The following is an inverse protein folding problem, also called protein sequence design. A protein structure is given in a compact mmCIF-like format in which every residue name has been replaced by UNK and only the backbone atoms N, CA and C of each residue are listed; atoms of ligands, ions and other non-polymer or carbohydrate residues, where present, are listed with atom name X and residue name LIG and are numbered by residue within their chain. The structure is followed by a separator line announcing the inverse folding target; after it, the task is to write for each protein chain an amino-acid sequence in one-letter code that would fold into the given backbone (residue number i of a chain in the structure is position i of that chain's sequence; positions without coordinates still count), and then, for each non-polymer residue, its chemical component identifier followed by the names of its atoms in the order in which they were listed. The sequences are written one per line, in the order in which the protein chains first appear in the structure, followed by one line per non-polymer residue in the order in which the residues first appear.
data_IF_248534066065
#
_entry.id   IF_248534066065
#
_cell.length_a   1.000
_cell.length_b   1.000
_cell.length_c   1.000
_cell.angle_alpha   90.00
_cell.angle_beta   90.00
_cell.angle_gamma   90.00
#
_symmetry.space_group_name_H-M   'P 1'
#
loop_
_entity.id
_entity.type
_entity.pdbx_description
1 polymer ?
#
# COMPACT_ATOMS: atom_id res chain seq x y z
N UNK A 1 41.99 -1.00 -1.65
CA UNK A 1 40.67 -1.14 -1.95
C UNK A 1 40.04 -2.35 -2.73
N UNK A 2 39.61 -3.38 -2.17
CA UNK A 2 38.76 -4.23 -2.71
C UNK A 2 37.61 -3.86 -3.89
N UNK A 3 37.92 -4.20 -4.80
CA UNK A 3 37.03 -4.15 -6.05
C UNK A 3 35.72 -4.80 -5.86
N UNK A 4 34.69 -4.09 -5.75
CA UNK A 4 33.30 -4.57 -5.52
C UNK A 4 33.01 -4.87 -6.02
N UNK A 5 33.04 -6.53 -6.34
CA UNK A 5 32.11 -7.20 -7.19
C UNK A 5 30.31 -7.28 -7.33
N UNK A 6 29.79 -6.64 -8.03
CA UNK A 6 28.51 -6.35 -8.80
C UNK A 6 27.62 -7.23 -8.75
N UNK A 7 26.75 -7.93 -8.47
CA UNK A 7 26.23 -8.87 -8.34
C UNK A 7 25.72 -8.91 -9.64
N UNK A 8 25.47 -9.93 -10.72
CA UNK A 8 24.84 -10.04 -11.81
C UNK A 8 23.56 -9.05 -12.08
N UNK A 9 22.32 -9.52 -11.46
CA UNK A 9 20.74 -9.05 -11.54
C UNK A 9 21.70 -7.52 -11.23
N UNK A 10 22.21 -6.95 -10.69
CA UNK A 10 22.29 -5.35 -10.10
C UNK A 10 23.34 -4.73 -11.41
N UNK A 11 23.74 -5.60 -12.43
CA UNK A 11 24.28 -4.81 -13.33
C UNK A 11 23.19 -4.44 -14.32
N UNK A 12 23.54 -3.27 -15.04
CA UNK A 12 22.87 -2.95 -16.29
C UNK A 12 22.36 -4.01 -17.46
N UNK A 13 21.35 -4.62 -17.81
CA UNK A 13 20.55 -5.69 -18.56
C UNK A 13 21.24 -5.64 -19.93
N UNK A 14 21.62 -6.51 -20.47
CA UNK A 14 21.99 -6.62 -22.00
C UNK A 14 20.68 -6.50 -22.75
N UNK A 15 20.33 -6.65 -24.21
CA UNK A 15 19.22 -6.56 -24.97
C UNK A 15 18.28 -8.11 -25.11
N UNK A 16 19.62 -8.76 -24.57
CA UNK A 16 19.12 -10.40 -24.75
C UNK A 16 18.55 -10.73 -23.50
N UNK A 17 18.80 -10.40 -22.13
CA UNK A 17 18.80 -10.69 -21.08
C UNK A 17 17.41 -9.51 -20.35
N UNK A 18 17.42 -8.38 -20.66
CA UNK A 18 16.23 -7.40 -20.40
C UNK A 18 15.15 -7.75 -20.01
N UNK A 19 14.52 -8.70 -20.73
CA UNK A 19 13.27 -9.17 -20.74
C UNK A 19 12.74 -10.46 -20.05
N UNK A 20 14.21 -10.96 -19.43
CA UNK A 20 13.69 -12.05 -18.25
C UNK A 20 13.54 -11.41 -17.30
N UNK A 21 13.18 -12.47 -16.43
CA UNK A 21 12.32 -12.16 -14.72
C UNK A 21 13.49 -11.93 -14.26
N UNK A 22 13.51 -10.95 -13.15
CA UNK A 22 14.37 -11.26 -12.16
C UNK A 22 14.87 -12.39 -11.14
N UNK A 23 16.00 -13.21 -10.92
CA UNK A 23 16.47 -14.17 -10.50
C UNK A 23 15.92 -13.92 -9.04
N UNK A 24 15.81 -13.08 -8.15
CA UNK A 24 15.08 -12.64 -7.23
C UNK A 24 13.51 -12.72 -6.98
N UNK A 25 12.90 -12.27 -8.37
CA UNK A 25 11.33 -12.05 -8.52
C UNK A 25 10.95 -13.71 -8.38
N UNK A 26 11.67 -14.53 -8.65
CA UNK A 26 11.23 -16.21 -9.16
C UNK A 26 12.05 -16.91 -7.85
N UNK A 27 12.70 -16.68 -6.80
CA UNK A 27 13.13 -16.86 -5.49
C UNK A 27 12.54 -17.08 -4.10
N UNK A 28 11.13 -16.36 -4.29
CA UNK A 28 10.18 -16.40 -3.31
C UNK A 28 8.91 -17.01 -3.08
N UNK A 29 8.97 -17.96 -4.43
CA UNK A 29 7.20 -18.20 -4.72
C UNK A 29 7.05 -19.75 -3.68
N UNK A 30 6.04 -19.93 -4.02
CA UNK A 30 5.29 -21.53 -3.57
C UNK A 30 6.47 -21.99 -4.34
N UNK A 31 5.48 -23.67 -4.62
CA UNK A 31 6.16 -24.66 -5.67
C UNK A 31 6.40 -24.06 -7.28
N UNK A 32 5.61 -23.38 -8.01
CA UNK A 32 5.45 -22.43 -9.13
C UNK A 32 5.83 -20.83 -8.95
N UNK A 33 6.37 -20.21 -9.77
CA UNK A 33 6.62 -18.59 -9.77
C UNK A 33 6.11 -17.97 -10.38
N UNK A 34 5.10 -17.47 -9.78
CA UNK A 34 4.12 -16.55 -9.74
C UNK A 34 4.20 -16.03 -11.52
N UNK A 35 3.41 -16.21 -12.59
CA UNK A 35 3.27 -15.48 -13.80
C UNK A 35 3.64 -14.11 -13.59
N UNK A 36 4.20 -13.53 -14.56
CA UNK A 36 3.74 -11.85 -15.22
C UNK A 36 2.37 -11.49 -15.14
N UNK A 37 1.45 -12.16 -15.84
CA UNK A 37 -0.41 -12.37 -15.25
C UNK A 37 -1.12 -12.46 -14.44
N UNK A 38 -0.44 -13.17 -13.24
CA UNK A 38 -0.45 -12.74 -12.21
C UNK A 38 0.01 -11.63 -11.03
N UNK A 39 1.11 -11.22 -11.57
CA UNK A 39 1.88 -9.97 -10.68
C UNK A 39 0.85 -8.50 -11.21
N UNK A 40 0.90 -8.84 -12.84
CA UNK A 40 -0.29 -7.84 -13.44
C UNK A 40 -1.31 -7.95 -12.69
N UNK A 41 -1.91 -8.69 -12.68
CA UNK A 41 -3.37 -8.96 -12.21
C UNK A 41 -3.55 -8.07 -10.51
N UNK A 42 -2.60 -8.54 -10.08
CA UNK A 42 -2.30 -7.96 -8.43
C UNK A 42 -2.40 -6.07 -8.67
N UNK A 43 -1.39 -5.42 -9.10
CA UNK A 43 -1.42 -4.21 -9.71
C UNK A 43 -2.74 -3.53 -10.25
N UNK A 44 -2.59 -4.57 -11.63
CA UNK A 44 -4.42 -3.63 -12.38
C UNK A 44 -5.63 -3.57 -11.14
N UNK A 45 -5.49 -4.88 -10.45
CA UNK A 45 -6.58 -4.56 -9.28
C UNK A 45 -6.70 -3.31 -8.46
N UNK A 46 -5.87 -2.60 -8.38
CA UNK A 46 -5.43 -1.22 -7.28
C UNK A 46 -5.60 -0.32 -8.97
N UNK A 47 -7.06 0.61 -8.20
CA UNK A 47 -7.49 1.84 -9.28
C UNK A 47 -7.58 2.61 -8.07
N UNK A 48 -7.54 4.10 -9.05
CA UNK A 48 -7.60 5.18 -7.94
C UNK A 48 -9.56 6.21 -9.26
N UNK A 49 -9.59 6.55 -8.14
CA UNK A 49 -11.44 7.62 -8.48
C UNK A 49 -11.03 8.29 -10.01
N UNK A 50 -11.95 8.10 -11.18
CA UNK A 50 -12.32 8.96 -12.01
C UNK A 50 -12.08 10.57 -11.33
N UNK A 51 -12.35 10.90 -10.39
CA UNK A 51 -12.36 12.73 -9.45
C UNK A 51 -10.51 12.85 -9.43
N UNK A 52 -9.92 11.71 -9.56
CA UNK A 52 -8.22 12.43 -9.09
C UNK A 52 -8.07 12.95 -10.44
N UNK A 53 -7.28 14.13 -10.10
CA UNK A 53 -6.76 14.98 -11.13
C UNK A 53 -5.89 14.42 -12.02
N UNK A 54 -6.22 14.64 -13.18
CA UNK A 54 -4.83 14.07 -14.57
C UNK A 54 -3.78 13.81 -14.06
N UNK A 55 -2.97 14.91 -14.00
CA UNK A 55 -1.60 14.74 -13.53
C UNK A 55 -0.94 13.84 -12.12
N UNK A 56 -2.25 13.59 -10.90
CA UNK A 56 -1.54 12.89 -10.22
C UNK A 56 -2.09 11.29 -10.67
N UNK A 57 -2.89 11.21 -11.53
CA UNK A 57 -3.24 9.68 -11.95
C UNK A 57 -2.07 9.50 -12.93
N UNK A 58 -1.50 10.34 -13.42
CA UNK A 58 -0.55 9.76 -14.59
C UNK A 58 0.56 9.55 -13.91
N UNK A 59 1.02 10.25 -12.54
CA UNK A 59 2.08 9.25 -11.75
C UNK A 59 1.89 8.53 -11.16
N UNK A 60 0.62 8.15 -10.68
CA UNK A 60 -0.05 7.16 -10.29
C UNK A 60 0.20 5.79 -11.16
N UNK A 61 -0.07 6.11 -12.28
CA UNK A 61 0.37 4.98 -13.16
C UNK A 61 1.92 4.66 -13.60
N UNK A 62 2.33 5.65 -13.26
CA UNK A 62 4.26 5.63 -13.37
C UNK A 62 4.56 4.48 -11.97
N UNK A 63 3.77 4.71 -11.02
CA UNK A 63 4.39 3.70 -9.84
C UNK A 63 3.88 2.20 -10.12
N UNK A 64 2.40 2.16 -10.53
CA UNK A 64 1.81 0.96 -10.98
C UNK A 64 2.68 0.27 -12.26
N UNK A 65 3.01 0.81 -13.11
CA UNK A 65 4.11 0.73 -14.46
C UNK A 65 5.33 0.25 -13.82
N UNK A 66 5.90 0.83 -13.02
CA UNK A 66 7.56 0.55 -11.97
C UNK A 66 7.44 -0.96 -11.47
N UNK A 67 6.11 -0.95 -10.66
CA UNK A 67 5.99 -2.06 -9.84
C UNK A 67 5.06 -3.32 -11.06
N UNK A 68 5.29 -3.45 -12.52
CA UNK A 68 5.32 -4.50 -13.12
C UNK A 68 6.69 -4.87 -13.83
N UNK A 69 6.40 -3.50 -13.74
CA UNK A 69 8.58 -3.42 -14.14
C UNK A 69 9.50 -4.10 -13.34
N UNK A 70 9.38 -4.30 -11.86
CA UNK A 70 10.10 -4.82 -11.52
C UNK A 70 10.00 -6.18 -10.64
N UNK A 71 8.61 -6.85 -11.74
CA UNK A 71 9.38 -8.58 -12.41
C UNK A 71 10.55 -8.88 -13.04
N UNK A 72 10.84 -7.89 -13.50
CA UNK A 72 11.68 -7.89 -14.82
C UNK A 72 13.25 -7.69 -14.03
N UNK A 73 12.90 -6.57 -12.93
CA UNK A 73 14.20 -5.75 -12.88
C UNK A 73 14.05 -5.87 -10.74
N UNK A 74 14.34 -6.33 -10.18
CA UNK A 74 13.36 -6.46 -8.50
C UNK A 74 13.65 -5.60 -7.85
N UNK A 75 14.86 -4.68 -7.99
CA UNK A 75 15.48 -3.00 -7.44
C UNK A 75 14.42 -2.12 -7.89
N UNK A 76 13.64 -2.05 -8.96
CA UNK A 76 12.18 -1.50 -9.03
C UNK A 76 11.16 -1.23 -8.23
N UNK A 77 11.26 -2.15 -7.44
CA UNK A 77 10.10 -2.10 -6.48
C UNK A 77 10.20 -0.78 -5.63
N UNK A 78 11.50 0.03 -5.24
CA UNK A 78 11.99 0.66 -4.69
C UNK A 78 11.81 2.03 -5.43
N UNK A 79 11.88 2.42 -6.16
CA UNK A 79 11.42 3.69 -6.94
C UNK A 79 9.98 3.29 -7.19
N UNK A 80 9.04 2.46 -7.04
CA UNK A 80 7.75 2.57 -7.64
C UNK A 80 7.09 2.78 -6.20
N UNK A 81 7.50 2.33 -5.09
CA UNK A 81 7.43 2.34 -4.07
C UNK A 81 7.16 4.37 -3.99
N UNK A 82 8.15 5.13 -4.11
CA UNK A 82 8.87 6.28 -4.59
C UNK A 82 7.63 7.11 -5.19
N UNK A 83 7.69 6.83 -6.24
CA UNK A 83 6.65 7.00 -7.76
C UNK A 83 5.29 7.19 -6.84
N UNK A 84 4.91 6.35 -6.31
CA UNK A 84 3.81 6.40 -5.14
C UNK A 84 3.24 7.25 -4.31
N UNK A 85 4.27 7.79 -3.54
CA UNK A 85 4.44 8.55 -2.35
C UNK A 85 4.36 10.04 -2.92
N UNK A 86 5.06 9.97 -3.80
CA UNK A 86 5.26 11.16 -4.81
C UNK A 86 3.84 11.79 -5.35
N UNK A 87 3.38 10.66 -5.82
CA UNK A 87 2.23 11.01 -6.77
C UNK A 87 0.98 10.93 -5.26
N UNK A 88 1.05 10.37 -4.13
CA UNK A 88 0.33 10.94 -3.19
C UNK A 88 0.40 12.22 -2.84
N UNK A 89 1.56 12.88 -2.48
CA UNK A 89 2.17 14.05 -1.57
C UNK A 89 1.42 15.26 -3.01
N UNK A 90 1.57 15.05 -4.15
CA UNK A 90 1.23 15.81 -5.50
C UNK A 90 -0.53 16.22 -5.03
N UNK A 91 -1.20 14.78 -4.86
CA UNK A 91 -2.47 14.72 -5.16
C UNK A 91 -3.13 15.65 -3.37
N UNK A 92 -2.55 15.09 -2.55
CA UNK A 92 -2.53 15.92 -1.43
C UNK A 92 -2.58 17.76 -1.15
N UNK A 93 -1.24 18.18 -2.24
CA UNK A 93 -1.15 19.29 -2.49
C UNK A 93 -2.59 19.94 -3.37
N UNK A 94 -2.82 19.35 -3.97
CA UNK A 94 -3.96 19.65 -5.03
C UNK A 94 -5.00 19.69 -4.44
N UNK A 95 -5.75 18.70 -3.62
CA UNK A 95 -6.60 19.07 -2.81
C UNK A 95 -6.70 19.85 -1.74
N UNK A 96 -5.45 19.96 -1.39
CA UNK A 96 -5.80 20.57 -0.02
C UNK A 96 -5.24 22.17 -0.19
N UNK A 97 -4.79 22.69 -1.57
CA UNK A 97 -4.50 23.95 -1.99
C UNK A 97 -4.88 25.30 -1.66
N UNK A 98 -6.51 24.64 -1.98
CA UNK A 98 -7.68 26.28 -1.53
C UNK A 98 -8.14 26.07 -0.09
N UNK A 99 -7.68 25.32 0.73
CA UNK A 99 -7.80 25.30 2.08
C UNK A 99 -6.65 24.99 3.32
N UNK A 100 -5.26 25.43 2.69
CA UNK A 100 -4.38 25.74 3.36
C UNK A 100 -4.82 27.47 4.27
N UNK A 101 -4.65 27.82 5.00
CA UNK A 101 -4.22 28.41 6.05
C UNK A 101 -3.42 29.93 5.28
N UNK A 102 -3.67 31.16 5.25
CA UNK A 102 -3.18 32.19 4.98
C UNK A 102 -1.61 31.83 4.88
N UNK A 103 -1.44 31.38 6.60
CA UNK A 103 0.34 31.11 7.03
C UNK A 103 0.95 30.07 5.89
N UNK A 104 0.15 29.68 5.59
CA UNK A 104 0.57 28.12 4.85
C UNK A 104 0.47 28.44 2.67
N UNK A 105 -0.10 29.42 2.65
CA UNK A 105 -0.97 29.43 1.35
C UNK A 105 1.14 29.78 0.13
N UNK A 106 1.70 28.99 -0.70
CA UNK A 106 2.61 29.52 -1.10
C UNK A 106 3.73 28.37 -0.88
N UNK A 107 3.73 28.10 0.27
CA UNK A 107 4.83 27.24 1.09
C UNK A 107 4.74 25.97 0.44
N UNK A 108 5.59 25.28 -0.47
CA UNK A 108 6.17 23.96 -0.13
C UNK A 108 5.79 23.03 0.95
N UNK A 109 4.56 22.69 1.51
CA UNK A 109 4.67 21.65 2.77
C UNK A 109 5.04 20.52 1.85
N UNK A 110 5.60 19.43 3.19
CA UNK A 110 6.11 18.39 3.09
C UNK A 110 4.85 17.16 3.31
N UNK A 111 5.29 15.89 2.69
CA UNK A 111 4.28 14.99 2.83
C UNK A 111 3.20 14.65 4.42
N UNK A 112 4.23 15.04 5.57
CA UNK A 112 3.91 14.53 7.00
C UNK A 112 3.09 16.11 7.21
N UNK A 113 2.63 16.89 7.04
CA UNK A 113 2.55 17.74 6.86
C UNK A 113 0.86 18.24 5.86
N UNK A 114 0.89 17.65 5.30
CA UNK A 114 0.00 17.44 4.18
C UNK A 114 -1.29 16.50 4.64
N UNK A 115 -0.87 15.08 4.97
CA UNK A 115 -0.89 13.83 5.59
C UNK A 115 -1.78 14.47 6.96
N UNK A 116 -1.33 14.84 7.50
CA UNK A 116 -1.60 15.27 9.08
C UNK A 116 -3.06 16.18 8.86
N UNK A 117 -2.75 17.32 8.08
CA UNK A 117 -4.35 18.16 7.52
C UNK A 117 -5.00 17.42 7.08
N UNK A 118 -4.92 16.28 6.07
CA UNK A 118 -6.06 15.28 5.78
C UNK A 118 -6.53 14.64 6.10
N UNK A 119 -5.49 13.97 7.42
CA UNK A 119 -6.74 13.40 8.84
C UNK A 119 -7.61 14.14 9.87
N UNK A 120 -6.69 15.41 10.16
CA UNK A 120 -7.30 16.31 10.63
C UNK A 120 -8.48 17.14 10.89
N UNK A 121 -8.95 17.22 9.22
CA UNK A 121 -9.99 17.73 8.31
C UNK A 121 -11.12 16.78 8.14
N UNK A 122 -10.71 15.38 8.66
CA UNK A 122 -11.39 14.04 8.01
C UNK A 122 -11.61 13.32 6.60
N UNK A 123 -10.45 14.36 6.16
CA UNK A 123 -10.50 14.01 5.21
C UNK A 123 -9.84 12.28 4.18
N UNK A 124 -9.16 11.93 5.11
CA UNK A 124 -8.66 10.59 5.82
C UNK A 124 -8.68 9.77 6.94
N UNK A 125 -10.11 8.47 6.75
CA UNK A 125 -10.24 8.40 8.04
C UNK A 125 -9.98 6.65 7.42
N UNK A 126 -10.63 5.80 8.79
CA UNK A 126 -9.60 4.50 9.19
C UNK A 126 -10.79 3.63 7.84
N UNK A 127 -12.24 4.04 7.58
CA UNK A 127 -13.29 3.33 6.87
C UNK A 127 -12.68 3.42 5.69
N UNK A 128 -12.44 3.85 5.30
CA UNK A 128 -11.76 4.19 3.72
C UNK A 128 -10.50 3.01 3.41
N UNK A 129 -10.07 1.78 4.50
CA UNK A 129 -9.42 1.02 4.39
C UNK A 129 -9.55 -0.18 4.34
N UNK A 130 -9.29 -0.90 3.46
CA UNK A 130 -9.49 -2.48 3.12
C UNK A 130 -8.84 -3.10 4.36
N UNK A 131 -7.59 -2.57 4.62
CA UNK A 131 -7.01 -3.43 5.61
C UNK A 131 -7.32 -3.31 7.13
N UNK A 132 -8.27 -2.10 7.27
CA UNK A 132 -8.69 -1.75 8.71
C UNK A 132 -10.11 -2.93 8.82
N UNK A 133 -10.52 -2.52 8.16
CA UNK A 133 -11.74 -3.56 8.23
C UNK A 133 -11.12 -5.30 7.87
N UNK A 134 -10.36 -5.66 7.27
CA UNK A 134 -9.59 -7.23 7.41
C UNK A 134 -8.97 -7.06 9.18
N UNK A 135 -8.20 -5.89 9.50
CA UNK A 135 -8.16 -6.22 10.73
C UNK A 135 -9.00 -6.02 11.40
N UNK A 136 -10.24 -5.76 11.73
CA UNK A 136 -11.62 -5.76 12.04
C UNK A 136 -12.16 -7.41 12.54
N UNK A 137 -12.09 -7.82 11.25
CA UNK A 137 -12.17 -9.35 11.19
C UNK A 137 -11.39 -10.32 11.93
N UNK A 138 -9.72 -10.26 11.75
CA UNK A 138 -8.99 -10.46 12.24
C UNK A 138 -9.20 -10.61 13.83
N UNK A 139 -9.47 -9.53 14.49
CA UNK A 139 -9.60 -9.19 15.90
C UNK A 139 -11.50 -9.79 16.44
N UNK A 140 -12.07 -9.72 15.85
CA UNK A 140 -13.29 -10.34 15.63
C UNK A 140 -12.97 -12.28 15.57
N UNK A 141 -12.36 -12.65 14.91
CA UNK A 141 -12.51 -14.07 14.96
C UNK A 141 -11.32 -14.60 16.13
N UNK A 142 -10.43 -13.86 16.79
CA UNK A 142 -9.47 -13.65 17.94
C UNK A 142 -10.27 -13.42 19.36
N UNK A 143 -11.43 -12.31 19.61
CA UNK A 143 -12.39 -12.60 20.29
C UNK A 143 -13.30 -14.06 20.22
N UNK A 144 -13.76 -14.64 19.46
CA UNK A 144 -14.85 -15.72 19.44
C UNK A 144 -13.52 -16.66 20.25
N UNK A 145 -12.19 -16.93 19.51
CA UNK A 145 -11.35 -17.97 20.09
C UNK A 145 -11.11 -17.63 21.54
N UNK A 146 -11.20 -16.54 22.00
CA UNK A 146 -10.69 -16.48 23.12
C UNK A 146 -11.89 -16.64 24.28
N UNK A 147 -13.51 -16.49 24.05
CA UNK A 147 -14.50 -16.67 24.18
C UNK A 147 -14.40 -17.99 24.63
N UNK A 148 -14.31 -18.63 23.86
CA UNK A 148 -14.31 -20.26 23.74
C UNK A 148 -13.52 -21.04 24.72
N UNK A 149 -12.23 -20.69 24.52
CA UNK A 149 -11.31 -20.47 25.62
C UNK A 149 -10.89 -20.38 27.04
N UNK A 150 -11.87 -19.12 27.44
CA UNK A 150 -12.39 -18.65 28.35
C UNK A 150 -13.31 -19.86 29.36
N UNK A 151 -14.40 -19.95 28.08
CA UNK A 151 -15.21 -20.83 28.99
C UNK A 151 -14.82 -22.41 29.06
N UNK A 152 -13.82 -22.84 28.42
CA UNK A 152 -13.13 -23.75 28.57
C UNK A 152 -12.25 -24.17 29.89
N UNK A 153 -11.81 -22.88 30.34
CA UNK A 153 -10.70 -22.72 31.58
C UNK A 153 -12.15 -22.79 32.57
N UNK A 154 -13.24 -21.87 32.41
CA UNK A 154 -14.25 -21.86 33.62
C UNK A 154 -15.28 -22.63 33.88
N UNK A 155 -15.52 -23.71 32.62
CA UNK A 155 -16.09 -25.60 32.99
C UNK A 155 -14.83 -26.29 32.89
N UNK A 156 -13.70 -25.84 33.42
CA UNK A 156 -12.63 -26.80 33.59
C UNK A 156 -12.46 -28.21 32.34
N UNK A 157 -12.76 -28.16 31.01
CA UNK A 157 -12.66 -28.58 29.88
C UNK A 157 -10.80 -28.50 29.22
N UNK A 158 -10.81 -30.07 29.23
CA UNK A 158 -9.91 -30.04 28.32
C UNK A 158 -9.36 -29.80 26.59
N UNK A 159 -11.01 -30.01 26.01
CA UNK A 159 -11.67 -29.76 24.36
C UNK A 159 -12.52 -28.70 24.15
N UNK A 160 -12.42 -27.80 23.70
CA UNK A 160 -14.07 -27.30 22.93
C UNK A 160 -13.90 -27.05 21.40
N UNK A 161 -15.02 -27.22 21.43
CA UNK A 161 -15.33 -27.02 19.76
C UNK A 161 -16.00 -25.77 19.25
N UNK A 162 -15.82 -25.09 18.81
CA UNK A 162 -16.30 -23.66 18.95
C UNK A 162 -16.70 -23.36 17.11
N UNK A 163 -17.88 -22.69 17.08
CA UNK A 163 -17.81 -22.67 15.26
C UNK A 163 -17.55 -20.81 15.26
N UNK A 164 -16.71 -21.20 13.92
CA UNK A 164 -16.34 -19.29 13.59
C UNK A 164 -17.83 -19.28 12.63
N UNK A 165 -18.74 -18.49 12.63
CA UNK A 165 -19.91 -18.38 11.93
C UNK A 165 -19.03 -17.52 10.45
N UNK A 166 -19.80 -18.32 8.97
CA UNK A 166 -20.04 -17.84 7.62
C UNK A 166 -20.01 -16.27 7.98
N UNK A 167 -21.00 -15.67 8.73
CA UNK A 167 -20.66 -14.13 8.61
C UNK A 167 -20.59 -13.65 10.00
N UNK A 168 -19.26 -12.53 10.42
CA UNK A 168 -19.13 -12.37 11.06
C UNK A 168 -19.73 -11.03 11.81
N UNK A 169 -20.20 -11.08 13.17
CA UNK A 169 -20.10 -9.91 13.97
C UNK A 169 -19.48 -9.22 14.41
N UNK A 170 -19.13 -7.85 13.59
CA UNK A 170 -17.98 -6.86 14.10
C UNK A 170 -18.53 -6.24 15.23
N UNK A 171 -17.73 -6.28 16.19
CA UNK A 171 -18.28 -5.14 17.50
C UNK A 171 -17.34 -3.74 17.44
N UNK A 172 -17.21 -2.44 18.14
CA UNK A 172 -16.55 -1.58 17.98
C UNK A 172 -15.14 -2.12 18.49
N UNK A 173 -15.45 -2.80 19.43
CA UNK A 173 -14.06 -3.50 19.97
C UNK A 173 -13.26 -4.06 19.10
N UNK A 174 -13.37 -4.52 18.17
CA UNK A 174 -13.20 -5.40 17.16
C UNK A 174 -12.06 -3.61 15.88
N UNK A 175 -12.83 -2.50 15.95
CA UNK A 175 -12.28 -1.87 15.44
C UNK A 175 -11.05 -0.80 16.04
N UNK A 176 -10.48 -1.48 16.83
CA UNK A 176 -9.03 -0.27 17.80
C UNK A 176 -8.34 0.11 17.28
N UNK A 177 -7.75 -0.56 15.97
CA UNK A 177 -6.59 0.12 15.46
C UNK A 177 -6.54 1.40 14.58
N UNK A 178 -6.24 2.01 15.02
CA UNK A 178 -5.91 3.47 14.77
C UNK A 178 -4.77 3.33 13.10
N UNK A 179 -5.35 3.10 12.77
CA UNK A 179 -3.93 2.89 11.13
C UNK A 179 -3.93 4.41 10.60
N UNK A 180 -4.92 4.90 10.52
CA UNK A 180 -4.73 6.62 10.04
C UNK A 180 -3.48 7.38 10.98
N UNK A 181 -4.05 7.37 12.62
CA UNK A 181 -2.80 7.91 12.94
C UNK A 181 -1.67 7.47 12.66
N UNK A 182 -1.15 6.98 12.01
CA UNK A 182 0.12 6.07 11.76
C UNK A 182 0.71 6.82 10.92
N UNK A 183 0.41 7.33 10.13
CA UNK A 183 0.35 7.36 8.51
C UNK A 183 1.15 8.66 8.23
N UNK A 184 0.70 10.12 8.92
CA UNK A 184 1.78 10.98 8.88
C UNK A 184 3.31 11.09 9.45
N UNK A 185 3.40 9.55 10.23
CA UNK A 185 4.77 9.31 10.38
C UNK A 185 5.16 8.55 9.42
N UNK A 186 4.30 7.44 9.62
CA UNK A 186 5.26 6.26 8.84
C UNK A 186 6.07 6.47 6.72
N UNK A 187 4.45 6.96 6.02
CA UNK A 187 5.00 7.26 4.75
C UNK A 187 5.77 8.52 4.33
N UNK A 188 6.37 9.42 5.26
CA UNK A 188 7.03 10.02 4.88
C UNK A 188 8.39 9.62 5.41
N UNK A 189 8.16 8.63 6.61
CA UNK A 189 10.11 8.46 6.57
C UNK A 189 10.29 7.31 5.69
N UNK A 190 9.44 6.18 4.97
CA UNK A 190 9.61 5.63 3.80
C UNK A 190 10.16 6.60 2.89
N UNK A 191 9.48 7.68 2.47
CA UNK A 191 9.65 8.43 1.48
C UNK A 191 11.24 8.89 1.18
N UNK A 192 11.18 9.46 2.55
CA UNK A 192 12.59 10.11 2.55
C UNK A 192 13.89 8.90 2.94
N UNK A 193 13.49 8.03 3.44
CA UNK A 193 14.40 6.91 3.23
C UNK A 193 14.82 6.16 1.88
N UNK A 194 13.86 6.35 0.67
CA UNK A 194 14.31 5.96 -0.45
C UNK A 194 14.78 7.16 -0.58
N UNK A 195 14.64 8.77 -0.71
CA UNK A 195 14.90 9.72 -1.21
C UNK A 195 16.64 10.12 -0.69
N UNK A 196 17.24 9.42 -0.14
CA UNK A 196 18.31 9.59 0.86
C UNK A 196 19.26 8.18 -0.11
N UNK A 197 18.09 7.60 -0.42
CA UNK A 197 19.03 6.30 -1.07
C UNK A 197 19.05 5.06 0.44
N UNK A 198 18.62 3.87 0.09
CA UNK A 198 18.59 2.74 0.88
C UNK A 198 19.04 1.40 0.12
N UNK A 199 19.32 0.88 1.38
CA UNK A 199 20.20 -0.73 0.93
C UNK A 199 18.96 -1.46 0.65
N UNK A 200 18.00 -1.32 1.37
CA UNK A 200 17.06 -2.05 1.79
C UNK A 200 16.02 -2.72 0.37
N UNK A 201 15.41 -3.90 0.40
CA UNK A 201 15.20 -5.00 -0.94
C UNK A 201 14.15 -5.09 -0.34
N UNK A 202 12.62 -4.55 -0.89
CA UNK A 202 11.76 -5.56 -0.52
C UNK A 202 10.74 -5.77 -1.70
N UNK A 203 9.57 -7.07 -1.72
CA UNK A 203 8.76 -6.93 -2.21
C UNK A 203 7.46 -6.58 -1.74
N UNK A 204 7.41 -6.09 -0.73
CA UNK A 204 6.17 -5.84 0.03
C UNK A 204 5.83 -4.28 -0.20
N UNK A 205 5.47 -3.88 -1.68
CA UNK A 205 5.47 -2.84 -2.29
C UNK A 205 3.86 -2.61 -2.74
N UNK A 206 3.24 -3.43 -2.85
CA UNK A 206 1.93 -3.48 -3.43
C UNK A 206 0.58 -3.20 -2.32
N UNK A 207 1.20 -3.81 -1.41
CA UNK A 207 0.75 -2.99 -0.21
C UNK A 207 0.82 -1.56 0.04
N UNK A 208 1.95 -0.64 -0.44
CA UNK A 208 2.34 0.80 -0.31
C UNK A 208 1.43 1.50 -1.60
N UNK A 209 1.66 0.83 -2.27
CA UNK A 209 0.16 1.32 -3.98
C UNK A 209 -0.88 1.50 -3.61
N UNK A 210 -1.57 0.33 -2.48
CA UNK A 210 -2.89 0.12 -2.15
C UNK A 210 -3.59 1.41 -1.44
N UNK A 211 -2.32 1.29 -0.27
CA UNK A 211 -2.41 2.93 0.84
C UNK A 211 -2.62 3.97 0.26
N UNK A 212 -1.59 4.01 -0.90
CA UNK A 212 -1.76 5.84 -1.36
C UNK A 212 -2.97 5.39 -2.67
N UNK A 213 -3.91 4.65 -3.15
CA UNK A 213 -4.59 4.32 -3.58
C UNK A 213 -5.90 4.76 -2.84
N UNK A 214 -5.93 4.00 -2.03
CA UNK A 214 -7.08 4.30 -0.86
C UNK A 214 -6.84 5.26 0.02
N UNK A 215 -5.91 6.19 -0.56
CA UNK A 215 -5.94 7.78 0.22
C UNK A 215 -6.48 8.55 -0.54
N UNK A 216 -5.35 8.47 -1.81
CA UNK A 216 -6.47 9.09 -3.28
C UNK A 216 -7.91 8.86 -3.29
N UNK A 217 -8.39 8.29 -2.96
CA UNK A 217 -9.91 7.83 -3.52
C UNK A 217 -10.71 8.38 -2.45
N UNK A 218 -10.37 8.57 -1.33
CA UNK A 218 -10.69 9.24 -0.19
C UNK A 218 -10.60 10.60 0.08
N UNK A 219 -9.48 11.49 -0.34
CA UNK A 219 -9.50 12.70 -1.03
C UNK A 219 -10.58 13.04 -2.46
N UNK A 220 -10.81 11.86 -3.16
CA UNK A 220 -11.25 12.56 -4.42
C UNK A 220 -12.17 11.30 -4.88
N UNK A 221 -13.78 11.56 -4.01
CA UNK A 221 -14.39 10.70 -4.23
C UNK A 221 -14.86 10.45 -5.25
N UNK A 222 -15.39 9.26 -6.29
CA UNK A 222 -16.02 9.30 -7.56
C UNK A 222 -15.76 7.72 -7.55
N UNK A 223 -16.43 7.47 -9.23
CA UNK A 223 -16.58 5.93 -9.60
C UNK A 223 -14.61 5.59 -9.86
N UNK A 224 -14.39 4.59 -9.25
CA UNK A 224 -13.38 3.81 -10.10
C UNK A 224 -12.85 4.46 -11.36
N UNK A 225 -11.44 4.39 -11.88
CA UNK A 225 -11.36 4.29 -13.10
C UNK A 225 -11.20 2.77 -13.75
N UNK A 226 -11.99 2.86 -14.58
CA UNK A 226 -12.37 1.17 -15.45
C UNK A 226 -11.36 1.91 -16.33
N UNK A 227 -10.46 0.57 -16.29
CA UNK A 227 -9.41 0.39 -17.92
C UNK A 227 -10.40 0.63 -19.19
N UNK A 228 -10.35 1.53 -19.76
CA UNK A 228 -11.49 1.21 -21.10
C UNK A 228 -10.70 -0.48 -21.73
N UNK A 229 -11.28 -0.91 -22.15
CA UNK A 229 -10.86 -2.11 -23.38
C UNK A 229 -10.85 -1.06 -24.60
N UNK A 230 -9.68 -0.26 -24.77
CA UNK A 230 -10.06 0.29 -26.23
C UNK A 230 -9.78 -0.75 -27.07
N UNK A 231 -10.22 -0.47 -27.96
CA UNK A 231 -10.93 -0.90 -29.58
C UNK A 231 -9.79 -1.66 -30.50
#
# INVERSE_FOLDING_TARGET
MKQATLHSADRLRDSATAMLPDPRTVTWAAPEPPSLAVHHAGVAAIQISSAVPEPVAIQFENARNLYLYAWYVYRFYMPATAAALSALEFGLRERLRTTLPDKEQGKKLMLKRLLRMAVDHGLVRNEGFRRWHHAAQVNARERLSMEAFKAMIDNELTVVEYQIPEILELLPEDHQWDLVGGLPDSLPAIRNELAHGSSMLTNQVLGTIELVAEILNQLYPGALMTERADP
#
